data_IF_465653470033
#
_entry.id   IF_465653470033
#
_cell.length_a   1.000
_cell.length_b   1.000
_cell.length_c   1.000
_cell.angle_alpha   90.00
_cell.angle_beta   90.00
_cell.angle_gamma   90.00
#
_symmetry.space_group_name_H-M   'P 1'
#
loop_
_entity.id
_entity.type
_entity.pdbx_description
1 polymer ?
#
# COMPACT_ATOMS: atom_id res chain seq x y z
N UNK A 1 -14.27 2.60 -24.53
CA UNK A 1 -12.53 3.36 -24.00
C UNK A 1 -12.00 2.41 -22.91
N UNK A 2 -12.67 1.47 -22.22
CA UNK A 2 -12.70 0.06 -21.29
C UNK A 2 -11.68 -0.67 -21.94
N UNK A 3 -11.79 -1.18 -22.96
CA UNK A 3 -10.82 -1.96 -23.84
C UNK A 3 -8.97 -1.10 -23.80
N UNK A 4 -8.98 0.52 -24.19
CA UNK A 4 -7.96 0.79 -24.09
C UNK A 4 -7.55 1.50 -22.87
N UNK A 5 -8.02 1.40 -21.63
CA UNK A 5 -7.72 1.44 -20.56
C UNK A 5 -7.09 -0.11 -20.18
N UNK A 6 -7.59 -1.54 -20.43
CA UNK A 6 -7.27 -2.76 -20.05
C UNK A 6 -6.03 -2.90 -21.05
N UNK A 7 -5.75 -2.67 -22.10
CA UNK A 7 -4.47 -2.73 -22.67
C UNK A 7 -3.62 -1.79 -22.01
N UNK A 8 -3.78 -0.51 -22.06
CA UNK A 8 -2.59 0.20 -21.15
C UNK A 8 -1.85 0.21 -19.59
N UNK A 9 -2.83 -0.60 -18.68
CA UNK A 9 -2.51 -1.25 -17.58
C UNK A 9 -1.77 -2.05 -17.74
N UNK A 10 -2.54 -3.35 -18.76
CA UNK A 10 -1.30 -4.30 -19.29
C UNK A 10 -0.30 -4.40 -19.65
N UNK A 11 0.23 -2.87 -20.60
CA UNK A 11 1.20 -2.15 -20.97
C UNK A 11 2.17 -1.89 -19.60
N UNK A 12 2.23 -1.06 -18.97
CA UNK A 12 2.25 -0.65 -17.78
C UNK A 12 2.59 -1.73 -16.67
N UNK A 13 2.27 -2.89 -16.87
CA UNK A 13 2.52 -4.00 -16.29
C UNK A 13 3.64 -4.78 -16.33
N UNK A 14 3.66 -5.12 -17.85
CA UNK A 14 4.34 -5.51 -18.25
C UNK A 14 5.55 -5.15 -18.33
N UNK A 15 6.23 -3.63 -18.05
CA UNK A 15 7.03 -2.95 -18.24
C UNK A 15 7.83 -3.07 -16.58
N UNK A 16 6.83 -3.22 -15.47
CA UNK A 16 7.34 -3.44 -14.53
C UNK A 16 7.76 -4.77 -14.21
N UNK A 17 7.55 -5.46 -14.90
CA UNK A 17 7.71 -6.77 -14.97
C UNK A 17 9.41 -6.88 -15.14
N UNK A 18 9.08 -6.33 -16.54
CA UNK A 18 10.79 -6.33 -17.52
C UNK A 18 11.56 -5.56 -16.56
N UNK A 19 11.13 -4.97 -16.02
CA UNK A 19 12.32 -4.11 -14.80
C UNK A 19 12.63 -4.71 -13.83
N UNK A 20 11.65 -5.75 -12.80
CA UNK A 20 12.20 -6.40 -12.05
C UNK A 20 12.81 -7.50 -12.58
N UNK A 21 12.56 -8.54 -13.85
CA UNK A 21 13.40 -9.51 -14.22
C UNK A 21 14.91 -8.80 -14.67
N UNK A 22 15.45 -7.85 -15.36
CA UNK A 22 16.00 -7.37 -15.42
C UNK A 22 17.39 -7.20 -14.38
N UNK A 23 16.78 -6.59 -12.71
CA UNK A 23 17.67 -6.56 -11.95
C UNK A 23 18.06 -7.82 -11.20
N UNK A 24 17.50 -8.97 -11.31
CA UNK A 24 18.05 -10.41 -11.18
C UNK A 24 18.68 -10.59 -12.25
N UNK A 25 18.54 -10.74 -13.25
CA UNK A 25 19.57 -10.78 -14.40
C UNK A 25 20.83 -9.93 -14.35
N UNK A 26 20.75 -9.26 -14.22
CA UNK A 26 22.61 -8.27 -13.99
C UNK A 26 23.04 -8.61 -12.44
N UNK A 27 22.94 -9.86 -11.46
CA UNK A 27 23.24 -9.54 -10.65
C UNK A 27 24.57 -10.91 -10.68
N UNK A 28 26.08 -10.26 -11.10
CA UNK A 28 27.40 -11.04 -11.09
C UNK A 28 27.24 -12.65 -10.82
N UNK A 29 27.38 -13.53 -11.51
CA UNK A 29 27.68 -15.03 -10.93
C UNK A 29 28.93 -15.08 -10.34
N UNK A 30 28.99 -15.88 -9.36
CA UNK A 30 30.04 -16.37 -8.64
C UNK A 30 31.82 -16.63 -9.56
N UNK A 31 32.57 -15.87 -10.06
CA UNK A 31 33.26 -16.55 -11.23
C UNK A 31 34.40 -17.23 -10.46
N UNK A 32 34.62 -16.81 -9.27
CA UNK A 32 35.70 -17.77 -8.52
C UNK A 32 35.80 -18.03 -7.06
N UNK A 33 36.07 -19.27 -7.04
CA UNK A 33 35.25 -19.97 -5.26
C UNK A 33 36.14 -19.59 -4.15
N UNK A 34 35.86 -18.21 -3.80
CA UNK A 34 36.20 -17.67 -2.54
C UNK A 34 35.12 -17.21 -1.89
N UNK A 35 35.60 -17.20 -0.44
CA UNK A 35 34.66 -16.58 0.32
C UNK A 35 33.99 -15.47 0.26
N UNK A 36 35.46 -14.50 0.15
CA UNK A 36 35.00 -13.02 -0.67
C UNK A 36 33.97 -12.75 -1.41
N UNK A 37 34.16 -13.65 -2.94
CA UNK A 37 33.17 -13.84 -3.70
C UNK A 37 31.98 -13.93 -3.35
N UNK A 38 31.41 -14.70 -2.23
CA UNK A 38 30.24 -15.45 -2.17
C UNK A 38 29.20 -14.09 -0.98
N UNK A 39 30.60 -13.32 -0.34
CA UNK A 39 30.15 -12.30 0.85
C UNK A 39 29.58 -10.99 -0.50
N UNK A 40 30.37 -11.15 -1.42
CA UNK A 40 29.74 -9.33 -2.41
C UNK A 40 29.34 -10.14 -3.52
N UNK A 41 28.78 -11.38 -3.57
CA UNK A 41 27.35 -11.87 -4.24
C UNK A 41 25.93 -11.74 -3.34
N UNK A 42 26.08 -11.80 -1.73
CA UNK A 42 25.42 -11.43 -1.00
C UNK A 42 24.91 -10.21 -0.80
N UNK A 43 25.90 -9.22 -0.88
CA UNK A 43 26.10 -7.59 -0.93
C UNK A 43 24.83 -7.41 -2.32
N UNK A 44 25.04 -7.80 -3.48
CA UNK A 44 24.40 -7.55 -4.68
C UNK A 44 22.75 -8.15 -4.48
N UNK A 45 22.84 -9.10 -4.26
CA UNK A 45 21.25 -10.04 -3.63
C UNK A 45 21.02 -9.16 -2.26
N UNK A 46 21.53 -8.28 -1.51
CA UNK A 46 20.59 -7.57 -0.36
C UNK A 46 20.52 -6.23 -0.83
N UNK A 47 21.31 -5.58 -1.82
CA UNK A 47 21.05 -4.23 -2.74
C UNK A 47 19.55 -4.64 -4.14
N UNK A 48 19.95 -5.70 -4.69
CA UNK A 48 18.60 -6.02 -5.27
C UNK A 48 17.69 -6.04 -4.59
N UNK A 49 17.11 -6.59 -3.38
CA UNK A 49 16.07 -6.91 -2.95
C UNK A 49 15.96 -5.50 -2.37
N UNK A 50 16.57 -4.59 -2.05
CA UNK A 50 16.28 -3.30 -1.38
C UNK A 50 15.55 -2.56 -2.62
N UNK A 51 15.68 -2.37 -4.01
CA UNK A 51 15.08 -2.45 -5.33
C UNK A 51 13.94 -2.98 -5.29
N UNK A 52 14.16 -4.55 -5.79
CA UNK A 52 12.91 -5.21 -5.45
C UNK A 52 11.57 -4.94 -5.00
N UNK A 53 11.68 -4.39 -3.73
CA UNK A 53 10.60 -4.63 -2.58
C UNK A 53 10.33 -2.92 -2.75
N UNK A 54 10.94 -1.62 -3.58
CA UNK A 54 10.69 -0.48 -3.87
C UNK A 54 9.62 -0.91 -4.98
N UNK A 55 10.12 -1.51 -5.86
CA UNK A 55 9.19 -1.75 -7.38
C UNK A 55 8.10 -2.26 -7.03
N UNK A 56 8.43 -3.33 -6.37
CA UNK A 56 7.04 -3.81 -5.89
C UNK A 56 6.14 -3.16 -5.02
N UNK A 57 6.26 -2.29 -4.09
CA UNK A 57 5.53 -1.25 -3.66
C UNK A 57 5.37 -0.35 -4.33
N UNK A 58 5.65 0.40 -5.62
CA UNK A 58 5.14 1.49 -6.49
C UNK A 58 4.37 0.37 -7.56
N UNK A 59 4.54 -0.26 -8.31
CA UNK A 59 3.93 -1.18 -8.62
C UNK A 59 2.26 -1.34 -7.91
N UNK A 60 2.00 -1.77 -6.54
CA UNK A 60 1.09 -1.88 -6.04
C UNK A 60 0.01 -0.80 -5.80
N UNK A 61 0.82 0.70 -5.23
CA UNK A 61 0.20 1.60 -5.26
C UNK A 61 -0.07 2.03 -6.97
N UNK A 62 0.69 1.73 -7.99
CA UNK A 62 0.28 1.86 -9.37
C UNK A 62 -1.00 1.29 -9.67
N UNK A 63 -1.09 -0.11 -9.26
CA UNK A 63 -2.68 -0.93 -9.54
C UNK A 63 -3.60 -0.75 -8.83
N UNK A 64 -3.10 -0.17 -7.60
CA UNK A 64 -4.45 0.48 -6.67
C UNK A 64 -4.93 1.63 -7.54
N UNK A 65 -4.08 3.05 -7.52
CA UNK A 65 -4.65 3.81 -8.20
C UNK A 65 -5.07 3.78 -9.89
N UNK A 66 -4.64 2.78 -10.81
CA UNK A 66 -5.31 3.02 -11.90
C UNK A 66 -6.67 1.77 -11.86
N UNK A 67 -7.10 1.18 -10.51
CA UNK A 67 -8.21 0.39 -10.21
C UNK A 67 -9.40 1.74 -9.66
N UNK A 68 -8.90 2.47 -9.28
CA UNK A 68 -10.10 3.61 -8.79
C UNK A 68 -10.64 4.58 -10.40
N UNK A 69 -9.85 4.32 -11.60
CA UNK A 69 -10.80 5.12 -12.72
C UNK A 69 -11.09 4.26 -13.78
N UNK A 70 -12.52 4.15 -14.29
CA UNK A 70 -13.08 3.43 -15.36
C UNK A 70 -12.38 3.95 -16.68
N UNK A 71 -11.74 4.98 -16.89
CA UNK A 71 -11.32 5.19 -18.22
C UNK A 71 -10.25 6.16 -18.39
N UNK A 72 -9.68 5.69 -19.08
CA UNK A 72 -8.11 6.26 -19.54
C UNK A 72 -8.07 7.37 -20.09
N UNK A 73 -7.79 8.79 -19.92
CA UNK A 73 -7.31 9.84 -20.40
C UNK A 73 -5.95 9.91 -21.19
N UNK A 74 -6.03 10.82 -22.40
CA UNK A 74 -4.50 11.23 -23.14
C UNK A 74 -3.34 11.94 -21.86
N UNK A 75 -3.82 12.62 -20.93
CA UNK A 75 -3.14 13.02 -20.08
C UNK A 75 -2.91 12.03 -19.32
N UNK A 76 -3.12 11.06 -18.69
CA UNK A 76 -3.18 9.89 -17.75
C UNK A 76 -1.80 9.05 -18.58
N UNK A 77 -2.39 8.81 -19.59
CA UNK A 77 -1.43 8.29 -20.58
C UNK A 77 -0.02 8.71 -20.64
N UNK A 78 0.08 10.33 -20.97
CA UNK A 78 1.11 10.63 -20.80
C UNK A 78 2.36 10.77 -19.34
N UNK A 79 1.64 11.00 -18.40
CA UNK A 79 2.04 11.22 -17.22
C UNK A 79 2.78 9.57 -16.80
N UNK A 80 1.88 8.98 -17.16
CA UNK A 80 2.49 7.32 -17.02
C UNK A 80 3.37 7.01 -17.46
N UNK A 81 3.48 7.21 -18.57
CA UNK A 81 4.92 7.14 -19.94
C UNK A 81 6.29 7.97 -19.31
N UNK A 82 5.41 9.06 -18.53
CA UNK A 82 6.92 10.00 -17.75
C UNK A 82 7.58 9.76 -16.81
N UNK A 83 6.22 8.70 -15.92
CA UNK A 83 6.81 7.72 -14.39
C UNK A 83 7.86 6.63 -14.99
N UNK A 84 6.98 5.81 -16.13
CA UNK A 84 7.70 4.48 -16.33
C UNK A 84 8.96 5.07 -16.88
N UNK A 85 9.53 5.68 -17.79
CA UNK A 85 10.99 5.84 -17.65
C UNK A 85 11.63 6.05 -16.91
N UNK A 86 11.75 6.92 -15.97
CA UNK A 86 12.73 7.04 -14.64
C UNK A 86 12.59 5.66 -14.02
N UNK A 87 11.99 4.68 -13.76
CA UNK A 87 11.27 3.51 -13.20
C UNK A 87 12.32 2.69 -13.86
N UNK A 88 12.50 2.59 -15.49
CA UNK A 88 13.28 1.53 -16.22
C UNK A 88 14.35 1.71 -15.99
N UNK A 89 14.93 3.12 -15.30
CA UNK A 89 16.57 2.62 -14.89
C UNK A 89 16.89 2.16 -13.37
N UNK A 90 15.97 2.14 -12.99
CA UNK A 90 16.25 1.18 -11.69
C UNK A 90 17.19 -0.02 -11.75
N UNK A 91 16.95 -0.79 -12.42
CA UNK A 91 17.92 -1.92 -12.66
C UNK A 91 19.45 -1.01 -12.99
N UNK A 92 19.77 -0.03 -13.76
CA UNK A 92 21.22 0.85 -13.99
C UNK A 92 22.05 1.19 -12.31
N UNK A 93 20.60 1.87 -11.96
CA UNK A 93 21.03 2.46 -10.96
C UNK A 93 21.73 1.66 -9.34
N UNK A 94 20.70 0.59 -9.50
CA UNK A 94 20.81 -0.65 -8.56
C UNK A 94 21.95 -1.14 -8.71
N UNK A 95 22.29 -1.86 -9.70
CA UNK A 95 23.84 -2.23 -10.16
C UNK A 95 25.11 -1.40 -10.01
N UNK A 96 25.18 -0.18 -10.38
CA UNK A 96 25.86 0.12 -10.16
C UNK A 96 26.18 0.46 -8.52
N UNK A 97 25.21 0.94 -7.69
CA UNK A 97 25.05 0.94 -6.27
C UNK A 97 25.76 -0.17 -5.76
N UNK A 98 24.95 -1.55 -6.49
CA UNK A 98 25.77 -2.72 -5.83
C UNK A 98 27.23 -3.50 -6.12
N UNK A 99 27.88 -2.82 -6.96
CA UNK A 99 29.07 -2.81 -7.51
C UNK A 99 29.67 -1.64 -6.71
N UNK A 100 29.19 -0.52 -6.54
CA UNK A 100 30.25 0.31 -6.11
C UNK A 100 29.37 1.26 -4.91
N UNK A 101 29.30 0.54 -3.87
CA UNK A 101 28.59 1.95 -2.84
C UNK A 101 29.13 2.67 -2.19
N UNK A 102 29.37 3.66 -3.50
CA UNK A 102 30.15 5.29 -3.32
C UNK A 102 28.85 6.09 -2.91
N UNK A 103 29.54 7.28 -2.37
CA UNK A 103 28.01 8.67 -2.44
C UNK A 103 27.83 8.65 -3.30
N UNK A 104 28.21 9.18 -4.65
CA UNK A 104 27.74 9.02 -5.94
C UNK A 104 26.54 8.23 -6.31
N UNK A 105 26.98 6.84 -6.36
CA UNK A 105 25.93 5.84 -6.70
C UNK A 105 24.96 5.40 -5.37
N UNK A 106 24.74 5.86 -4.56
CA UNK A 106 24.20 5.60 -3.23
C UNK A 106 23.37 7.25 -3.70
N UNK A 107 23.78 8.35 -3.75
CA UNK A 107 22.74 9.68 -4.07
C UNK A 107 22.59 9.39 -5.09
N UNK A 108 22.85 8.88 -6.25
CA UNK A 108 22.06 8.89 -7.62
C UNK A 108 21.15 7.67 -7.38
N UNK A 109 21.18 7.01 -7.30
CA UNK A 109 19.99 5.77 -6.70
C UNK A 109 19.16 6.22 -5.63
N UNK A 110 18.61 7.35 -4.57
CA UNK A 110 17.93 8.02 -4.15
C UNK A 110 17.44 9.27 -4.64
N UNK A 111 18.18 9.90 -5.80
CA UNK A 111 17.71 10.99 -6.34
C UNK A 111 17.03 10.19 -7.72
N UNK A 112 16.86 8.97 -8.11
CA UNK A 112 15.74 8.69 -8.96
C UNK A 112 14.87 7.97 -8.32
N UNK A 113 14.54 7.27 -7.23
CA UNK A 113 13.99 6.67 -6.11
C UNK A 113 12.75 7.96 -6.27
N UNK A 114 13.29 9.20 -5.44
CA UNK A 114 12.75 10.56 -5.52
C UNK A 114 12.00 10.99 -6.63
N UNK A 115 12.75 10.65 -7.58
CA UNK A 115 11.65 11.40 -9.23
C UNK A 115 11.05 10.25 -9.39
N UNK A 116 10.66 9.36 -9.46
CA UNK A 116 10.01 8.01 -9.38
C UNK A 116 8.63 8.22 -8.62
N UNK A 117 8.98 8.36 -7.40
CA UNK A 117 8.12 8.66 -6.29
C UNK A 117 6.93 10.45 -6.52
N UNK A 118 7.50 11.06 -6.73
CA UNK A 118 7.50 12.63 -7.20
C UNK A 118 6.25 12.66 -8.60
N UNK A 119 7.20 11.52 -9.64
CA UNK A 119 6.34 12.00 -10.89
C UNK A 119 4.66 10.43 -10.47
N UNK A 120 4.78 9.57 -9.40
CA UNK A 120 4.06 8.95 -9.41
C UNK A 120 2.97 9.53 -8.46
N UNK A 121 3.31 10.60 -8.06
CA UNK A 121 2.54 11.75 -7.35
C UNK A 121 1.91 12.84 -8.25
N UNK A 122 2.11 12.84 -8.86
CA UNK A 122 1.62 13.68 -10.12
C UNK A 122 0.94 13.23 -10.85
N UNK A 123 1.48 11.20 -10.88
CA UNK A 123 0.50 10.74 -11.45
C UNK A 123 -1.41 10.47 -10.67
N UNK A 124 -0.71 10.02 -9.70
CA UNK A 124 -1.85 9.78 -8.86
C UNK A 124 -2.38 10.77 -8.65
N UNK A 125 -2.18 12.64 -8.46
CA UNK A 125 -3.09 13.48 -8.28
C UNK A 125 -4.08 13.28 -9.07
N UNK A 126 -3.54 13.53 -10.89
CA UNK A 126 -4.46 13.70 -12.26
C UNK A 126 -5.42 12.70 -11.76
N UNK A 127 -4.75 11.27 -11.74
CA UNK A 127 -6.25 10.02 -11.77
C UNK A 127 -7.17 10.48 -10.58
N UNK A 128 -6.88 10.80 -9.22
CA UNK A 128 -7.68 11.13 -8.38
C UNK A 128 -8.75 12.43 -8.41
N UNK A 129 -7.92 13.63 -9.40
CA UNK A 129 -8.99 14.91 -9.16
C UNK A 129 -9.64 14.34 -10.76
N UNK A 130 -9.84 13.21 -11.55
CA UNK A 130 -10.36 12.89 -12.77
C UNK A 130 -11.62 12.12 -11.94
N UNK A 131 -12.06 11.03 -11.14
CA UNK A 131 -12.52 10.79 -10.46
C UNK A 131 -13.49 11.03 -9.57
N UNK A 132 -12.51 11.91 -8.40
CA UNK A 132 -13.34 12.52 -7.58
C UNK A 132 -12.90 14.13 -7.05
N UNK A 133 -14.49 14.79 -7.41
CA UNK A 133 -14.49 16.15 -6.82
C UNK A 133 -14.74 16.55 -5.06
N UNK A 134 -15.20 15.75 -4.26
CA UNK A 134 -15.08 15.93 -3.05
C UNK A 134 -14.04 15.82 -2.49
N UNK A 135 -13.14 16.70 -1.39
CA UNK A 135 -12.28 16.34 -0.77
C UNK A 135 -11.69 15.41 0.25
N UNK A 136 -13.04 14.93 0.77
CA UNK A 136 -13.46 13.85 1.79
C UNK A 136 -12.92 12.79 0.84
N UNK A 137 -13.49 12.09 -0.39
CA UNK A 137 -13.40 11.04 -1.25
C UNK A 137 -11.62 11.33 -1.69
N UNK A 138 -11.72 12.16 -2.16
CA UNK A 138 -10.26 12.50 -2.77
C UNK A 138 -9.26 12.09 -1.46
N UNK A 139 -9.09 12.50 0.27
CA UNK A 139 -8.54 12.43 1.24
C UNK A 139 -8.40 10.50 1.54
N UNK A 140 -9.36 9.95 1.04
CA UNK A 140 -9.65 8.52 1.20
C UNK A 140 -9.34 7.87 -0.21
N UNK A 141 -9.17 8.10 -1.16
CA UNK A 141 -8.47 7.39 -2.24
C UNK A 141 -6.85 7.63 -2.32
N UNK A 142 -6.68 8.68 -1.80
CA UNK A 142 -4.98 8.81 -1.03
C UNK A 142 -4.55 8.20 -0.04
N UNK A 143 -5.16 8.10 1.13
CA UNK A 143 -5.44 7.06 2.22
C UNK A 143 -5.43 5.85 1.36
N UNK A 144 -5.67 5.35 0.42
CA UNK A 144 -6.03 3.85 -0.36
C UNK A 144 -4.48 3.67 -1.05
N UNK A 145 -4.60 4.46 -1.39
CA UNK A 145 -3.22 4.45 -2.82
C UNK A 145 -1.66 4.24 -1.92
N UNK A 146 -1.55 5.61 -0.84
CA UNK A 146 -0.13 5.32 -0.23
C UNK A 146 -0.21 5.17 1.35
N UNK A 147 -1.55 4.65 1.89
CA UNK A 147 -1.43 4.38 3.50
C UNK A 147 -1.64 5.70 4.41
N UNK A 148 -1.87 5.87 5.64
CA UNK A 148 -1.78 6.75 6.70
C UNK A 148 -0.35 7.42 6.99
N UNK A 149 0.73 6.71 6.54
CA UNK A 149 1.99 6.99 7.07
C UNK A 149 2.70 7.81 6.12
N UNK A 150 1.88 8.51 4.71
CA UNK A 150 2.81 8.65 3.49
C UNK A 150 3.52 9.35 3.92
N UNK A 151 3.35 11.38 4.35
CA UNK A 151 4.20 11.93 4.18
C UNK A 151 5.69 11.73 5.21
N UNK A 152 5.71 10.54 6.59
CA UNK A 152 6.60 10.53 7.78
C UNK A 152 7.27 9.42 6.16
N UNK A 153 7.31 8.40 5.93
CA UNK A 153 7.50 7.46 4.71
C UNK A 153 8.47 8.63 3.45
N UNK A 154 7.78 9.54 3.09
CA UNK A 154 8.78 10.78 2.24
C UNK A 154 9.54 11.03 2.56
N UNK A 155 9.28 11.87 3.84
CA UNK A 155 10.35 12.57 4.94
C UNK A 155 11.55 11.34 5.15
N UNK A 156 11.43 9.90 5.43
CA UNK A 156 12.62 8.81 5.50
C UNK A 156 13.30 9.08 4.54
N UNK A 157 12.76 8.53 3.35
CA UNK A 157 13.13 9.03 1.59
C UNK A 157 13.98 9.90 1.80
N UNK A 158 13.92 10.94 1.82
CA UNK A 158 14.72 12.54 2.00
C UNK A 158 16.08 12.32 2.71
N UNK A 159 15.61 11.99 4.05
CA UNK A 159 16.32 11.37 4.86
C UNK A 159 17.40 10.77 4.82
N UNK A 160 17.10 9.47 4.10
CA UNK A 160 18.45 8.36 3.41
C UNK A 160 18.99 9.07 2.21
N UNK A 161 18.49 9.79 1.68
CA UNK A 161 19.46 10.66 0.57
C UNK A 161 20.61 11.46 1.19
N UNK A 162 20.07 12.57 2.23
CA UNK A 162 20.96 13.04 2.94
C UNK A 162 22.19 12.21 3.63
N UNK A 163 21.82 11.71 4.24
CA UNK A 163 22.98 10.22 5.04
C UNK A 163 23.43 9.68 3.88
N UNK A 164 22.87 9.55 2.75
CA UNK A 164 23.82 8.46 1.69
C UNK A 164 24.58 9.89 1.14
N UNK A 165 24.18 11.45 1.59
CA UNK A 165 25.63 12.14 1.13
C UNK A 165 27.12 12.03 2.34
N UNK A 166 26.57 11.48 3.25
CA UNK A 166 27.86 11.91 4.62
C UNK A 166 28.10 10.42 4.71
N UNK A 167 27.23 9.31 5.00
CA UNK A 167 27.37 8.11 5.28
C UNK A 167 26.75 6.60 4.23
N UNK A 168 27.36 6.78 3.16
CA UNK A 168 26.72 5.84 1.90
C UNK A 168 26.21 4.02 2.35
N UNK A 169 27.07 3.44 3.15
CA UNK A 169 26.66 2.65 4.19
C UNK A 169 25.59 2.54 4.67
N UNK A 170 25.36 3.68 5.54
CA UNK A 170 24.51 3.88 6.48
C UNK A 170 23.03 3.79 5.74
N UNK A 171 23.27 4.57 4.55
CA UNK A 171 21.84 5.10 3.70
C UNK A 171 21.38 3.52 3.24
N UNK A 172 21.96 2.25 3.34
CA UNK A 172 21.73 1.36 2.54
C UNK A 172 20.53 0.44 3.58
N UNK A 173 20.58 0.68 5.01
CA UNK A 173 20.21 0.36 6.26
C UNK A 173 18.47 1.05 6.21
N UNK A 174 18.65 2.68 5.76
CA UNK A 174 17.66 3.33 5.40
C UNK A 174 16.89 3.20 4.15
N UNK A 175 17.31 2.75 2.90
CA UNK A 175 16.81 2.37 1.74
C UNK A 175 16.27 0.88 2.03
N UNK A 176 16.42 0.28 2.76
CA UNK A 176 16.01 -1.22 3.13
C UNK A 176 14.48 -1.45 3.76
N UNK A 177 15.00 -0.31 4.95
CA UNK A 177 13.86 -0.62 5.99
C UNK A 177 12.77 0.23 6.01
N UNK A 178 13.05 1.11 4.53
CA UNK A 178 11.58 2.48 4.28
C UNK A 178 11.13 1.29 3.47
N UNK A 179 11.13 0.71 2.40
CA UNK A 179 10.31 -0.32 1.50
C UNK A 179 9.50 -1.25 2.47
N UNK A 180 10.67 -2.13 3.18
CA UNK A 180 9.94 -2.52 3.76
C UNK A 180 8.92 -2.61 4.83
N UNK A 181 9.07 -1.22 5.77
CA UNK A 181 8.29 -0.88 6.62
C UNK A 181 7.07 -0.49 6.01
N UNK A 182 7.04 -0.22 4.68
CA UNK A 182 6.25 0.13 3.86
C UNK A 182 4.89 -0.55 3.57
N UNK A 183 5.65 -1.96 3.11
CA UNK A 183 5.32 -3.16 2.60
C UNK A 183 4.14 -3.60 3.46
N UNK A 184 4.84 -3.17 4.81
CA UNK A 184 4.10 -3.94 5.98
C UNK A 184 3.30 -3.58 6.42
N UNK A 185 3.19 -1.95 6.39
CA UNK A 185 2.26 -1.36 7.01
C UNK A 185 1.12 -1.20 6.08
N UNK A 186 0.89 -1.13 4.60
CA UNK A 186 0.49 -1.39 3.97
C UNK A 186 -0.74 -2.36 3.84
N UNK A 187 -0.32 -3.60 3.93
CA UNK A 187 -0.72 -4.69 4.42
C UNK A 187 -1.70 -5.13 5.23
N UNK A 188 -1.61 -4.23 6.55
CA UNK A 188 -2.33 -3.88 7.80
C UNK A 188 -3.57 -2.80 7.36
N UNK A 189 -3.18 -1.67 6.69
CA UNK A 189 -4.47 -1.11 5.79
C UNK A 189 -4.95 -1.28 4.89
N UNK A 190 -4.44 -2.33 3.95
CA UNK A 190 -5.21 -2.81 2.68
C UNK A 190 -6.51 -4.43 3.42
N UNK A 191 -6.53 -4.58 4.72
CA UNK A 191 -7.44 -5.50 4.62
C UNK A 191 -8.71 -4.46 5.56
N UNK A 192 -8.29 -3.46 6.12
CA UNK A 192 -9.07 -2.79 7.02
C UNK A 192 -10.44 -2.03 5.60
N UNK A 193 -9.55 -1.76 4.71
CA UNK A 193 -10.81 -1.19 3.30
C UNK A 193 -11.56 -2.17 2.99
N UNK A 194 -10.77 -3.64 2.87
CA UNK A 194 -12.17 -4.50 2.54
C UNK A 194 -13.51 -5.04 3.08
N UNK A 195 -12.89 -4.66 4.63
CA UNK A 195 -13.91 -5.62 5.81
C UNK A 195 -15.09 -4.86 5.66
N UNK A 196 -15.07 -3.05 5.42
CA UNK A 196 -15.71 -1.81 5.56
C UNK A 196 -16.14 -1.98 3.85
N UNK A 197 -16.17 -1.95 3.17
CA UNK A 197 -16.78 -2.34 1.72
C UNK A 197 -17.91 -3.52 1.50
N UNK A 198 -17.53 -4.35 2.38
CA UNK A 198 -18.87 -5.33 2.98
C UNK A 198 -19.72 -4.39 3.36
N UNK A 199 -19.86 -3.27 4.17
CA UNK A 199 -21.10 -2.54 5.05
C UNK A 199 -21.82 -1.86 4.21
N UNK A 200 -23.15 -1.58 4.43
CA UNK A 200 -24.32 -1.17 3.96
C UNK A 200 -23.54 0.60 3.58
N UNK A 201 -24.02 0.86 2.24
CA UNK A 201 -23.22 2.29 1.98
C UNK A 201 -23.37 3.36 3.13
N UNK A 202 -24.47 3.33 3.72
CA UNK A 202 -24.70 4.51 5.58
C UNK A 202 -23.68 4.36 6.29
N UNK A 203 -22.80 3.25 6.34
CA UNK A 203 -22.17 2.59 7.00
C UNK A 203 -20.71 2.28 7.04
N UNK A 204 -20.56 2.88 5.57
CA UNK A 204 -19.40 3.00 4.82
C UNK A 204 -19.19 4.09 5.21
N UNK A 205 -20.14 5.25 5.07
CA UNK A 205 -19.75 6.57 5.05
C UNK A 205 -19.14 7.08 6.62
N UNK A 206 -19.53 6.49 7.86
CA UNK A 206 -19.78 6.47 9.06
C UNK A 206 -18.77 5.63 9.39
N UNK A 207 -17.79 4.84 9.09
CA UNK A 207 -16.94 4.33 9.23
C UNK A 207 -15.62 5.05 8.78
N UNK A 208 -15.75 5.47 7.60
CA UNK A 208 -14.87 6.10 6.80
C UNK A 208 -14.34 7.45 8.01
N UNK A 209 -15.10 8.25 8.88
CA UNK A 209 -15.19 8.99 9.64
C UNK A 209 -14.47 8.61 10.89
N UNK A 210 -14.22 7.53 11.07
CA UNK A 210 -13.49 6.82 12.58
C UNK A 210 -11.97 7.35 12.47
N UNK A 211 -11.80 8.09 13.69
CA UNK A 211 -10.57 7.83 14.20
C UNK A 211 -9.93 6.31 14.51
N UNK A 212 -8.49 6.43 14.45
CA UNK A 212 -7.92 5.15 15.16
C UNK A 212 -8.42 4.35 15.81
N UNK A 213 -8.87 5.08 16.85
CA UNK A 213 -9.67 3.98 18.23
C UNK A 213 -10.81 3.92 18.08
N UNK A 214 -11.45 4.20 17.43
CA UNK A 214 -12.82 4.23 16.43
C UNK A 214 -12.85 2.36 15.60
N UNK A 215 -11.82 2.54 14.91
CA UNK A 215 -11.40 1.16 14.40
C UNK A 215 -11.37 0.15 14.44
N UNK A 216 -10.50 0.74 15.79
CA UNK A 216 -10.77 -0.79 16.83
C UNK A 216 -11.37 -0.82 17.02
N UNK A 217 -12.35 -0.52 17.72
CA UNK A 217 -13.50 -0.81 18.46
C UNK A 217 -14.49 -1.24 17.57
N UNK A 218 -14.90 -0.51 16.01
CA UNK A 218 -15.54 -1.20 15.40
C UNK A 218 -15.18 -2.21 15.21
N UNK A 219 -14.00 -3.11 14.69
CA UNK A 219 -13.40 -4.76 14.63
C UNK A 219 -13.78 -5.11 15.68
N UNK A 220 -13.34 -4.98 17.03
CA UNK A 220 -14.25 -5.75 18.28
C UNK A 220 -15.18 -5.96 18.52
N UNK A 221 -16.42 -4.61 17.92
CA UNK A 221 -17.96 -5.30 17.91
C UNK A 221 -18.04 -6.18 16.64
N UNK A 222 -17.65 -5.77 15.72
CA UNK A 222 -18.12 -6.93 14.16
C UNK A 222 -17.54 -8.27 14.35
N UNK A 223 -16.57 -8.31 15.12
CA UNK A 223 -16.17 -10.07 15.83
C UNK A 223 -16.95 -10.67 16.55
N UNK A 224 -17.18 -9.48 17.81
CA UNK A 224 -18.43 -9.76 18.85
C UNK A 224 -19.84 -10.27 18.20
N UNK A 225 -20.26 -9.36 17.18
CA UNK A 225 -21.63 -9.58 16.98
C UNK A 225 -21.61 -10.51 15.44
N UNK A 226 -20.86 -11.04 14.96
CA UNK A 226 -20.86 -12.03 13.60
C UNK A 226 -20.26 -13.49 14.26
N UNK A 227 -19.97 -13.58 15.47
CA UNK A 227 -19.41 -14.98 15.98
C UNK A 227 -20.31 -15.77 15.99
N UNK A 228 -21.61 -16.84 15.36
CA UNK A 228 -22.02 -18.10 15.80
C UNK A 228 -21.62 -19.17 14.83
N UNK A 229 -20.18 -19.35 14.11
CA UNK A 229 -19.75 -20.95 14.06
C UNK A 229 -18.45 -21.03 14.52
N UNK A 230 -17.72 -21.90 14.54
CA UNK A 230 -16.14 -22.03 14.73
C UNK A 230 -15.79 -21.67 13.39
N UNK A 231 -14.42 -21.02 12.79
CA UNK A 231 -14.00 -20.77 11.50
C UNK A 231 -13.80 -22.57 10.85
N UNK A 232 -14.43 -22.76 9.96
CA UNK A 232 -13.98 -24.02 9.27
C UNK A 232 -13.04 -24.50 9.10
N UNK A 233 -12.34 -25.91 9.92
CA UNK A 233 -11.20 -26.06 10.22
C UNK A 233 -10.47 -25.33 9.14
N UNK A 234 -9.27 -24.95 9.02
CA UNK A 234 -8.01 -24.60 8.38
C UNK A 234 -7.85 -25.20 7.65
N UNK A 235 -7.66 -25.12 6.38
CA UNK A 235 -6.57 -26.78 5.82
C UNK A 235 -5.40 -26.37 6.32
N UNK A 236 -4.77 -27.44 6.31
CA UNK A 236 -3.63 -27.81 6.91
C UNK A 236 -2.64 -26.80 6.50
N UNK A 237 -2.27 -26.04 6.93
CA UNK A 237 -1.39 -25.09 6.25
C UNK A 237 0.07 -25.55 7.45
N UNK A 238 1.31 -26.08 6.70
CA UNK A 238 2.35 -26.12 7.57
C UNK A 238 3.51 -25.35 7.63
N UNK A 239 2.95 -24.29 7.82
CA UNK A 239 3.49 -23.00 8.41
C UNK A 239 3.38 -22.75 9.65
N UNK A 240 4.56 -22.01 10.65
CA UNK A 240 3.54 -21.81 12.27
C UNK A 240 2.43 -20.77 11.81
N UNK A 241 1.41 -20.46 12.93
CA UNK A 241 0.42 -19.60 12.93
C UNK A 241 1.26 -18.35 12.90
N UNK A 242 1.85 -17.57 13.31
CA UNK A 242 2.81 -16.60 13.62
C UNK A 242 2.44 -16.00 12.27
N UNK A 243 3.13 -16.49 10.81
CA UNK A 243 3.80 -16.01 9.50
C UNK A 243 2.12 -16.63 9.21
N UNK A 244 1.50 -18.03 8.69
CA UNK A 244 0.36 -17.86 8.24
C UNK A 244 -0.72 -16.58 8.48
N UNK A 245 -0.69 -16.12 9.42
CA UNK A 245 -1.68 -14.86 9.74
C UNK A 245 -1.45 -13.53 8.51
N UNK A 246 -0.20 -13.60 8.68
CA UNK A 246 0.66 -12.41 8.08
C UNK A 246 0.76 -12.68 6.03
N UNK A 247 1.03 -13.95 5.82
CA UNK A 247 0.84 -14.45 4.58
C UNK A 247 -0.06 -14.48 3.91
N UNK A 248 -1.38 -15.34 4.60
CA UNK A 248 -2.88 -15.36 4.08
C UNK A 248 -3.72 -13.76 4.49
N UNK A 249 -2.97 -12.99 4.65
CA UNK A 249 -3.83 -11.73 4.54
C UNK A 249 -3.92 -11.41 3.05
N UNK A 250 -4.03 -12.09 1.80
CA UNK A 250 -4.50 -11.73 0.50
C UNK A 250 -6.08 -11.57 0.30
N UNK A 251 -5.93 -10.43 -0.03
CA UNK A 251 -7.15 -9.84 -1.16
C UNK A 251 -7.49 -10.83 -2.12
N UNK A 252 -8.37 -11.75 -1.04
CA UNK A 252 -9.29 -12.59 -2.47
C UNK A 252 -10.45 -11.84 -2.54
N UNK A 253 -10.58 -11.69 -4.17
CA UNK A 253 -11.71 -10.91 -3.99
C UNK A 253 -12.82 -11.64 -4.32
N UNK A 254 -13.10 -13.29 -3.77
CA UNK A 254 -14.15 -14.06 -3.27
C UNK A 254 -14.65 -13.59 -2.23
N UNK A 255 -13.60 -12.72 -0.72
CA UNK A 255 -13.95 -12.98 0.45
C UNK A 255 -14.83 -11.99 0.35
N UNK A 256 -15.06 -10.56 -0.36
CA UNK A 256 -16.27 -9.98 -0.86
C UNK A 256 -17.04 -10.85 -0.93
N UNK A 257 -17.19 -11.27 -1.94
CA UNK A 257 -18.59 -12.23 -2.04
C UNK A 257 -19.30 -12.89 -0.98
N UNK A 258 -18.42 -13.70 -0.12
CA UNK A 258 -18.90 -14.15 1.50
C UNK A 258 -18.93 -12.83 2.33
N UNK A 259 -18.56 -12.38 2.64
CA UNK A 259 -18.93 -11.08 3.61
C UNK A 259 -20.30 -10.19 3.06
N UNK A 260 -20.51 -9.80 2.14
CA UNK A 260 -21.44 -9.55 1.18
C UNK A 260 -22.54 -10.81 1.27
N UNK A 261 -22.45 -11.65 0.97
CA UNK A 261 -23.38 -12.80 1.34
C UNK A 261 -24.02 -13.08 2.59
N UNK A 262 -22.43 -12.70 3.72
CA UNK A 262 -22.98 -13.28 5.19
C UNK A 262 -23.44 -11.85 5.63
N UNK A 263 -23.35 -10.74 5.12
CA UNK A 263 -24.14 -9.65 5.59
C UNK A 263 -25.68 -9.38 4.87
N UNK A 264 -25.69 -10.42 3.39
CA UNK A 264 -27.06 -10.24 3.11
C UNK A 264 -28.19 -11.38 3.66
N UNK A 265 -27.66 -12.50 4.53
CA UNK A 265 -27.67 -13.86 5.46
C UNK A 265 -27.51 -12.84 6.20
N UNK A 266 -28.03 -12.15 7.16
CA UNK A 266 -27.21 -11.86 9.04
C UNK A 266 -28.62 -11.61 8.89
N UNK A 267 -29.51 -12.29 9.77
CA UNK A 267 -30.50 -12.09 10.79
C UNK A 267 -30.92 -10.81 11.46
N UNK A 268 -32.33 -10.52 10.60
CA UNK A 268 -32.67 -8.80 11.44
C UNK A 268 -31.77 -8.50 12.69
N UNK A 269 -31.98 -9.54 13.70
CA UNK A 269 -30.70 -9.33 15.01
C UNK A 269 -29.79 -9.12 14.73
N UNK A 270 -28.71 -9.50 14.21
CA UNK A 270 -27.15 -8.96 13.90
C UNK A 270 -27.58 -7.93 12.99
N UNK A 271 -28.34 -7.70 12.23
CA UNK A 271 -28.14 -6.56 11.47
C UNK A 271 -28.42 -5.00 12.74
N UNK A 272 -29.20 -5.33 13.60
CA UNK A 272 -29.96 -4.48 14.55
C UNK A 272 -29.14 -4.06 15.54
N UNK A 273 -28.19 -5.29 15.85
CA UNK A 273 -26.95 -4.93 16.71
C UNK A 273 -25.94 -4.42 15.87
N UNK A 274 -25.67 -4.16 14.93
CA UNK A 274 -25.23 -3.29 14.61
C UNK A 274 -25.31 -1.90 14.34
N UNK A 275 -26.96 -1.74 13.95
CA UNK A 275 -27.56 -0.77 13.93
C UNK A 275 -27.29 0.29 15.13
N UNK A 276 -27.55 -0.72 15.96
CA UNK A 276 -27.70 -0.37 17.85
C UNK A 276 -25.88 0.09 18.08
N UNK A 277 -25.15 -0.18 17.37
CA UNK A 277 -23.90 -0.01 17.78
C UNK A 277 -23.31 1.21 16.89
N UNK A 278 -23.73 1.30 16.18
CA UNK A 278 -23.62 2.77 15.13
C UNK A 278 -24.03 4.28 15.99
N UNK A 279 -25.77 3.28 16.43
CA UNK A 279 -26.56 4.50 17.18
C UNK A 279 -26.36 5.00 18.39
N UNK A 280 -25.45 3.96 19.33
CA UNK A 280 -24.86 4.17 20.24
C UNK A 280 -23.26 4.88 20.19
N UNK A 281 -22.71 5.19 19.40
CA UNK A 281 -21.83 6.36 18.80
C UNK A 281 -22.02 7.45 18.46
N UNK A 282 -23.12 7.52 17.95
CA UNK A 282 -23.62 8.69 17.33
C UNK A 282 -24.48 9.56 18.58
N UNK A 283 -24.44 9.02 19.49
CA UNK A 283 -24.87 9.64 21.21
C UNK A 283 -23.68 10.34 21.86
N UNK A 284 -22.55 8.93 21.45
CA UNK A 284 -21.21 9.43 22.37
C UNK A 284 -20.47 10.91 21.81
N UNK A 285 -20.44 10.82 20.56
CA UNK A 285 -20.08 11.83 19.39
C UNK A 285 -20.52 13.20 19.74
N UNK A 286 -21.80 13.32 19.69
CA UNK A 286 -23.31 14.38 20.07
C UNK A 286 -22.00 15.24 20.65
N UNK A 287 -21.90 16.61 20.49
CA UNK A 287 -21.46 17.57 21.08
C UNK A 287 -22.08 17.92 22.48
N UNK A 288 -21.40 17.57 23.70
CA UNK A 288 -22.86 17.47 25.06
C UNK A 288 -22.70 19.40 24.67
N UNK A 289 -24.28 19.26 24.00
CA UNK A 289 -24.77 20.51 24.32
C UNK A 289 -24.86 21.26 26.04
N UNK A 290 -23.86 22.52 25.91
CA UNK A 290 -23.95 23.22 27.19
C UNK A 290 -25.20 23.60 27.44
N UNK A 291 -25.64 22.50 28.35
CA UNK A 291 -27.04 23.23 29.20
C UNK A 291 -26.66 24.50 30.35
N UNK A 292 -26.89 25.35 29.17
CA UNK A 292 -27.11 26.72 30.10
C UNK A 292 -28.45 27.15 30.02
N UNK A 293 -29.33 26.76 30.88
CA UNK A 293 -30.72 27.16 31.17
C UNK A 293 -30.73 28.83 31.39
N UNK A 294 -32.05 29.33 30.68
CA UNK A 294 -32.36 30.76 30.70
C UNK A 294 -32.54 31.45 31.94
N UNK A 295 -31.33 32.37 32.03
CA UNK A 295 -31.86 33.25 33.48
C UNK A 295 -32.70 34.04 32.97
N UNK A 296 -33.92 34.14 33.79
CA UNK A 296 -34.90 35.33 33.72
C UNK A 296 -34.06 36.29 34.77
#
# INVERSE_FOLDING_TARGET
MEKLKTRLDAFSDAIIAIIITIMVLDIPPVLHDTVNNYLQLGKHVGIYLISFIFIANIWYQHSTAFGEIDTMTYRILILDMFFLAPLALMPLLTNMMAVNTTRVTVVMYGALQLLVTFLFRVLTRAIVHLEYEDEQAMRRAYAKIYGNANLLLDALAVVALVVGVFKPALALIFYLLYPVLMFLINANARQQMYDVAALPAAQQAEYADLDTAGRKAFREAQTTTFQATPPAAKPATHLPDTWAHWLDQNVDPRRRGRLQQRFDQATPEQQARMAAWFAARRQRSAPRGNGRAPRR
#
